data_IF_814122327371
#
_entry.id   IF_814122327371
#
_cell.length_a   1.000
_cell.length_b   1.000
_cell.length_c   1.000
_cell.angle_alpha   90.00
_cell.angle_beta   90.00
_cell.angle_gamma   90.00
#
_symmetry.space_group_name_H-M   'P 1'
#
loop_
_entity.id
_entity.type
_entity.pdbx_description
1 polymer ?
#
# COMPACT_ATOMS: atom_id res chain seq x y z
N UNK A 1 0.74 -46.81 7.39
CA UNK A 1 0.99 -46.55 9.17
C UNK A 1 -0.17 -46.79 9.74
N UNK A 2 -0.26 -48.24 10.57
CA UNK A 2 -1.78 -48.73 11.10
C UNK A 2 -1.75 -47.82 12.81
N UNK A 3 -2.70 -47.45 13.44
CA UNK A 3 -2.79 -46.66 14.08
C UNK A 3 -2.33 -47.08 15.19
N UNK A 4 -1.51 -46.31 16.11
CA UNK A 4 -1.08 -47.18 17.33
C UNK A 4 -2.01 -47.72 18.52
N UNK A 5 -3.49 -47.71 18.14
CA UNK A 5 -4.17 -47.70 18.67
C UNK A 5 -5.40 -48.86 18.24
N UNK A 6 -4.82 -49.45 17.47
CA UNK A 6 -5.43 -51.15 16.67
C UNK A 6 -5.87 -52.11 17.52
N UNK A 7 -5.28 -52.35 18.77
CA UNK A 7 -5.12 -53.53 20.02
C UNK A 7 -6.28 -53.35 20.56
N UNK A 8 -7.44 -53.52 20.02
CA UNK A 8 -8.81 -53.98 21.22
C UNK A 8 -8.77 -54.55 21.89
N UNK A 9 -7.93 -55.37 22.22
CA UNK A 9 -7.64 -57.00 22.69
C UNK A 9 -7.17 -56.67 24.24
N UNK A 10 -6.69 -55.57 24.88
CA UNK A 10 -5.99 -55.70 25.43
C UNK A 10 -6.44 -54.67 26.93
N UNK A 11 -7.09 -53.95 26.42
CA UNK A 11 -7.82 -52.90 27.20
C UNK A 11 -9.58 -53.38 27.22
N UNK A 12 -10.02 -53.56 28.38
CA UNK A 12 -11.29 -54.24 28.86
C UNK A 12 -12.34 -52.85 28.62
N UNK A 13 -13.61 -53.07 29.30
CA UNK A 13 -14.49 -52.76 29.11
C UNK A 13 -14.26 -51.09 29.61
N UNK A 14 -13.94 -50.97 30.54
CA UNK A 14 -13.30 -49.44 30.97
C UNK A 14 -11.87 -48.22 30.05
N UNK A 15 -11.37 -49.43 29.52
CA UNK A 15 -10.22 -48.95 28.40
C UNK A 15 -11.05 -48.49 27.38
N UNK A 16 -11.87 -49.03 26.54
CA UNK A 16 -13.07 -47.82 25.92
C UNK A 16 -13.38 -46.80 26.05
N UNK A 17 -13.78 -46.60 27.34
CA UNK A 17 -14.38 -45.59 27.76
C UNK A 17 -13.25 -44.61 27.73
N UNK A 18 -12.07 -44.51 28.24
CA UNK A 18 -10.71 -43.97 28.32
C UNK A 18 -10.22 -43.68 26.74
N UNK A 19 -10.40 -44.63 25.85
CA UNK A 19 -9.67 -44.19 24.72
C UNK A 19 -10.43 -43.61 24.16
N UNK A 20 -11.87 -43.74 23.92
CA UNK A 20 -13.08 -42.26 23.68
C UNK A 20 -13.26 -41.27 24.14
N UNK A 21 -12.52 -40.63 25.19
CA UNK A 21 -12.24 -39.62 26.31
C UNK A 21 -10.50 -39.14 25.84
N UNK A 22 -9.87 -39.93 25.28
CA UNK A 22 -8.87 -39.25 24.91
C UNK A 22 -9.00 -38.79 23.30
N UNK A 23 -9.48 -39.73 22.45
CA UNK A 23 -10.11 -39.12 21.38
C UNK A 23 -10.71 -38.31 21.35
N UNK A 24 -11.15 -38.03 21.66
CA UNK A 24 -12.28 -36.52 21.81
C UNK A 24 -11.78 -35.53 22.50
N UNK A 25 -11.04 -35.66 23.43
CA UNK A 25 -10.01 -34.25 24.54
C UNK A 25 -8.73 -34.33 22.85
N UNK A 26 -8.44 -35.37 21.90
CA UNK A 26 -7.65 -34.79 20.72
C UNK A 26 -8.07 -33.95 19.75
N UNK A 27 -9.15 -34.07 19.87
CA UNK A 27 -10.32 -33.59 18.57
C UNK A 27 -10.83 -31.90 19.19
N UNK A 28 -10.63 -31.83 20.14
CA UNK A 28 -10.35 -30.37 20.86
C UNK A 28 -9.59 -29.92 21.18
N UNK A 29 -8.35 -30.50 21.55
CA UNK A 29 -7.27 -29.81 21.89
C UNK A 29 -6.21 -29.45 20.38
N UNK A 30 -6.63 -29.60 19.72
CA UNK A 30 -5.89 -29.89 18.44
C UNK A 30 -6.02 -28.41 17.37
N UNK A 31 -7.49 -28.44 17.21
CA UNK A 31 -7.65 -27.28 16.46
C UNK A 31 -7.62 -26.03 17.69
N UNK A 32 -7.73 -26.03 18.71
CA UNK A 32 -7.22 -25.06 19.67
C UNK A 32 -6.16 -24.45 19.74
N UNK A 33 -4.92 -25.39 19.55
CA UNK A 33 -4.05 -25.14 19.91
C UNK A 33 -3.26 -24.74 18.09
N UNK A 34 -3.93 -25.02 17.33
CA UNK A 34 -3.38 -25.28 15.78
C UNK A 34 -3.83 -23.27 15.69
N UNK A 35 -5.07 -22.77 16.19
CA UNK A 35 -5.61 -21.78 15.93
C UNK A 35 -4.68 -20.76 16.66
N UNK A 36 -4.70 -21.18 17.55
CA UNK A 36 -3.88 -19.57 19.03
C UNK A 36 -2.78 -19.86 18.55
N UNK A 37 -1.78 -20.81 18.01
CA UNK A 37 -0.37 -20.57 17.29
C UNK A 37 -0.44 -19.94 15.95
N UNK A 38 -1.20 -20.49 15.60
CA UNK A 38 -1.29 -19.63 14.14
C UNK A 38 -2.17 -17.89 13.84
N UNK A 39 -2.80 -17.81 15.13
CA UNK A 39 -2.87 -16.21 15.52
C UNK A 39 -1.94 -15.85 16.66
N UNK A 40 -0.84 -16.23 17.19
CA UNK A 40 0.11 -15.80 17.96
C UNK A 40 1.39 -15.84 16.69
N UNK A 41 1.42 -16.23 15.85
CA UNK A 41 2.42 -16.48 14.44
C UNK A 41 2.29 -15.51 13.28
N UNK A 42 0.98 -14.86 13.00
CA UNK A 42 0.51 -14.21 12.52
C UNK A 42 1.13 -12.90 11.95
N UNK A 43 1.83 -12.72 13.22
CA UNK A 43 3.13 -11.19 13.10
C UNK A 43 4.42 -11.68 12.09
N UNK A 44 4.93 -12.95 12.12
CA UNK A 44 6.50 -13.16 11.87
C UNK A 44 5.47 -14.06 10.25
N UNK A 45 4.60 -14.47 10.31
CA UNK A 45 4.29 -14.77 8.62
C UNK A 45 4.16 -14.30 7.50
N UNK A 46 4.43 -12.99 7.97
CA UNK A 46 4.70 -11.49 6.89
C UNK A 46 5.85 -11.88 5.97
N UNK A 47 6.70 -12.99 6.09
CA UNK A 47 8.32 -13.39 5.26
C UNK A 47 8.00 -14.30 4.15
N UNK A 48 6.73 -15.34 4.77
CA UNK A 48 6.57 -16.75 3.94
C UNK A 48 6.04 -16.68 2.30
N UNK A 49 5.15 -15.80 2.48
CA UNK A 49 4.20 -15.88 1.51
C UNK A 49 4.04 -14.10 2.27
N UNK A 50 5.32 -13.17 0.56
CA UNK A 50 4.86 -11.46 0.75
C UNK A 50 2.93 -11.82 0.92
N UNK A 51 2.54 -10.96 1.16
CA UNK A 51 1.53 -10.16 1.07
C UNK A 51 1.31 -9.27 -0.40
N UNK A 52 1.61 -10.17 -1.40
CA UNK A 52 1.41 -9.33 -2.49
C UNK A 52 0.30 -8.92 -2.60
N UNK A 53 -0.05 -7.57 -2.03
CA UNK A 53 -1.17 -6.86 -2.08
C UNK A 53 -0.76 -6.15 -3.62
N UNK A 54 -1.88 -7.17 -4.63
CA UNK A 54 -1.87 -7.07 -5.63
C UNK A 54 -2.36 -5.46 -5.77
N UNK A 55 -1.54 -4.80 -5.63
CA UNK A 55 -1.40 -3.10 -6.22
C UNK A 55 -2.08 -3.12 -7.54
N UNK A 56 -3.03 -2.83 -7.53
CA UNK A 56 -4.20 -3.08 -9.14
C UNK A 56 -2.99 -3.36 -10.04
N UNK A 57 -2.20 -4.29 -10.65
CA UNK A 57 -1.50 -3.89 -11.35
C UNK A 57 -2.35 -4.56 -12.84
N UNK A 58 -2.28 -2.49 -13.48
CA UNK A 58 -3.08 -2.52 -14.84
C UNK A 58 -4.34 -2.51 -14.56
N UNK A 59 -4.42 -0.94 -13.80
CA UNK A 59 -5.73 0.11 -14.56
C UNK A 59 -4.92 0.41 -15.91
N UNK A 60 -5.21 -0.01 -16.68
CA UNK A 60 -4.41 0.52 -18.37
C UNK A 60 -4.68 1.46 -18.78
N UNK A 61 -4.39 2.62 -17.77
CA UNK A 61 -4.69 4.25 -17.81
C UNK A 61 -3.00 4.71 -17.72
N UNK A 62 -2.76 5.57 -18.61
CA UNK A 62 -1.43 5.79 -18.72
C UNK A 62 -1.44 6.48 -17.15
N UNK A 63 -0.52 6.64 -16.34
CA UNK A 63 -0.27 7.65 -15.45
C UNK A 63 -0.17 8.92 -15.15
N UNK A 64 -0.62 9.98 -14.35
CA UNK A 64 -0.35 11.38 -14.40
C UNK A 64 0.74 11.42 -13.65
N UNK A 65 1.28 12.58 -14.14
CA UNK A 65 2.69 13.03 -13.40
C UNK A 65 2.46 14.45 -12.77
N UNK A 66 2.71 14.54 -12.01
CA UNK A 66 2.49 16.14 -11.42
C UNK A 66 3.32 16.97 -10.80
N UNK A 67 3.10 18.47 -11.29
CA UNK A 67 3.57 19.22 -11.68
C UNK A 67 3.58 20.39 -9.95
N UNK A 68 4.17 21.19 -9.85
CA UNK A 68 3.96 22.09 -8.50
C UNK A 68 3.03 23.13 -8.81
N UNK A 69 3.00 23.31 -9.40
CA UNK A 69 1.69 24.34 -10.08
C UNK A 69 0.29 23.32 -10.41
N UNK A 70 0.42 22.50 -10.14
CA UNK A 70 -0.73 22.12 -10.47
C UNK A 70 -0.97 21.24 -8.73
N UNK A 71 -0.46 21.20 -8.03
CA UNK A 71 -0.31 20.61 -6.57
C UNK A 71 -0.64 22.09 -6.01
N UNK A 72 -0.32 23.53 -5.93
CA UNK A 72 -0.48 24.50 -5.49
C UNK A 72 -1.76 25.49 -6.25
N UNK A 73 -2.49 25.19 -7.02
CA UNK A 73 -3.98 25.62 -7.99
C UNK A 73 -5.10 24.74 -6.89
N UNK A 74 -4.31 23.08 -7.23
CA UNK A 74 -5.72 22.43 -6.60
C UNK A 74 -7.18 21.94 -6.92
N UNK A 75 -6.78 22.41 -8.34
CA UNK A 75 -7.82 21.74 -9.24
C UNK A 75 -7.48 20.07 -9.28
N UNK A 76 -6.69 19.57 -9.22
CA UNK A 76 -6.49 18.28 -9.11
C UNK A 76 -7.17 17.48 -7.89
N UNK A 77 -7.45 17.84 -6.90
CA UNK A 77 -8.42 17.72 -5.75
C UNK A 77 -10.30 17.28 -6.09
N UNK A 78 -10.11 18.46 -7.00
CA UNK A 78 -11.33 18.35 -7.23
C UNK A 78 -11.82 17.21 -8.55
N UNK A 79 -11.15 17.02 -9.09
CA UNK A 79 -10.70 16.24 -10.47
C UNK A 79 -11.16 14.74 -9.70
N UNK A 80 -10.09 14.74 -9.02
CA UNK A 80 -10.16 13.29 -7.78
C UNK A 80 -11.07 13.00 -7.62
N UNK A 81 -12.36 14.00 -6.79
CA UNK A 81 -13.26 13.73 -6.47
C UNK A 81 -14.64 13.40 -7.63
N UNK A 82 -14.34 13.51 -8.98
CA UNK A 82 -15.15 13.09 -9.92
C UNK A 82 -15.04 11.90 -10.31
N UNK A 83 -14.05 11.02 -9.95
CA UNK A 83 -14.40 9.46 -10.67
C UNK A 83 -13.67 9.49 -12.01
N UNK A 84 -13.51 10.83 -12.64
CA UNK A 84 -12.32 10.48 -14.04
C UNK A 84 -11.02 10.61 -14.06
N UNK A 85 -10.84 10.50 -12.52
CA UNK A 85 -9.32 9.97 -12.76
C UNK A 85 -9.02 8.47 -12.51
N UNK A 86 -8.73 7.78 -13.14
CA UNK A 86 -8.58 6.27 -12.97
C UNK A 86 -7.17 5.65 -12.94
N UNK A 87 -6.74 6.70 -13.31
CA UNK A 87 -5.09 6.07 -12.69
C UNK A 87 -4.60 6.87 -12.00
N UNK A 88 -3.06 6.04 -11.52
CA UNK A 88 -1.92 6.15 -10.81
C UNK A 88 -0.93 7.57 -10.91
N UNK A 89 -1.51 7.90 -9.77
CA UNK A 89 -0.70 9.68 -10.18
C UNK A 89 0.68 9.49 -9.48
N UNK A 90 1.51 9.69 -10.07
CA UNK A 90 2.90 9.73 -9.89
C UNK A 90 3.54 11.19 -9.27
N UNK A 91 4.17 11.34 -8.11
CA UNK A 91 4.56 12.80 -7.60
C UNK A 91 5.96 12.61 -7.63
N UNK A 92 6.88 13.59 -8.49
CA UNK A 92 8.46 13.61 -8.61
C UNK A 92 9.00 14.00 -6.95
N UNK A 93 9.83 13.30 -6.59
CA UNK A 93 10.13 14.22 -5.15
C UNK A 93 11.09 15.08 -5.92
N UNK A 94 11.39 15.57 -6.85
CA UNK A 94 11.76 17.26 -6.68
C UNK A 94 10.79 17.97 -6.80
N UNK A 95 9.30 17.80 -7.23
CA UNK A 95 8.55 18.37 -7.18
C UNK A 95 8.05 18.20 -5.80
N UNK A 96 8.02 17.86 -5.05
CA UNK A 96 7.41 17.61 -3.16
C UNK A 96 8.59 18.92 -2.47
N UNK A 97 10.08 18.48 -2.72
CA UNK A 97 10.66 19.71 -2.56
C UNK A 97 10.69 20.85 -2.78
N UNK A 98 10.43 21.35 -4.36
CA UNK A 98 10.10 22.70 -4.90
C UNK A 98 8.61 23.19 -3.87
N UNK A 99 7.55 22.48 -3.71
CA UNK A 99 6.27 22.71 -2.51
C UNK A 99 6.73 23.08 -1.60
N UNK A 100 7.71 21.88 -0.83
CA UNK A 100 8.11 22.58 0.52
C UNK A 100 8.86 23.66 0.30
N UNK A 101 9.86 23.80 -0.32
CA UNK A 101 10.68 25.32 -0.47
C UNK A 101 9.68 26.41 -0.40
N UNK A 102 8.92 26.28 -1.53
CA UNK A 102 7.65 27.37 -1.37
C UNK A 102 6.71 27.55 0.12
N UNK A 103 6.32 26.70 0.93
CA UNK A 103 5.74 25.95 2.05
C UNK A 103 7.14 27.00 3.31
N UNK A 104 8.26 27.29 3.06
CA UNK A 104 9.40 27.53 4.19
C UNK A 104 9.70 28.61 3.50
N UNK A 105 9.08 29.42 2.63
CA UNK A 105 9.36 30.85 1.93
C UNK A 105 9.02 31.88 2.98
N UNK A 106 10.14 33.04 3.26
CA UNK A 106 9.81 33.79 3.78
C UNK A 106 8.59 35.15 3.67
N UNK A 107 8.10 35.02 2.24
CA UNK A 107 6.47 35.50 1.75
C UNK A 107 5.79 35.03 2.13
N UNK A 108 4.50 35.42 3.05
CA UNK A 108 3.64 34.85 3.39
C UNK A 108 3.22 34.53 2.51
N UNK A 109 2.60 35.46 1.18
CA UNK A 109 1.74 35.19 0.31
C UNK A 109 2.14 33.33 -0.08
N UNK A 110 3.38 33.28 -0.57
CA UNK A 110 4.19 31.57 -1.16
C UNK A 110 3.80 31.19 -0.33
N UNK A 111 4.58 31.19 1.01
CA UNK A 111 4.15 30.64 2.21
C UNK A 111 2.79 29.79 2.27
N UNK A 112 1.94 30.43 1.94
CA UNK A 112 0.01 30.05 2.14
C UNK A 112 0.11 29.28 1.29
N UNK A 113 0.28 29.23 -0.33
CA UNK A 113 0.33 29.10 -1.61
C UNK A 113 0.91 27.36 -1.47
N UNK A 114 2.16 27.55 -1.04
CA UNK A 114 3.28 25.91 -0.38
C UNK A 114 2.28 25.29 0.41
N UNK A 115 1.67 25.68 1.50
CA UNK A 115 1.12 24.60 2.69
C UNK A 115 0.09 24.30 1.99
N UNK A 116 -0.77 25.21 1.37
CA UNK A 116 -2.19 24.57 0.91
C UNK A 116 -1.71 23.49 -0.25
N UNK A 117 -0.65 23.58 -0.78
CA UNK A 117 -0.39 22.55 -2.26
C UNK A 117 0.53 21.13 -1.20
N UNK A 118 1.19 21.32 0.08
CA UNK A 118 1.08 20.15 0.60
C UNK A 118 -0.56 19.66 1.03
N UNK A 119 -0.87 20.31 1.35
CA UNK A 119 -2.56 19.68 2.35
C UNK A 119 -3.36 19.19 0.86
N UNK A 120 -3.28 19.87 -0.52
CA UNK A 120 -3.69 18.93 -1.06
C UNK A 120 -3.16 17.94 -1.44
N UNK A 121 -1.77 17.67 -1.52
CA UNK A 121 -1.73 16.14 -1.61
C UNK A 121 -1.27 15.24 -0.85
N UNK A 122 -1.71 15.69 0.95
CA UNK A 122 -2.12 14.56 1.76
C UNK A 122 -3.83 14.38 1.42
N UNK A 123 -4.25 15.37 1.30
CA UNK A 123 -5.78 14.89 0.75
C UNK A 123 -6.04 13.64 -0.07
N UNK A 124 -4.89 13.87 -1.59
CA UNK A 124 -4.77 12.94 -2.50
C UNK A 124 -4.41 11.85 -1.80
N UNK A 125 -3.43 11.53 -1.15
CA UNK A 125 -3.31 10.58 -0.60
C UNK A 125 -4.01 9.98 0.37
N UNK A 126 -4.83 10.66 0.99
CA UNK A 126 -6.13 9.89 1.66
C UNK A 126 -7.70 9.48 1.27
N UNK A 127 -7.80 9.51 0.34
CA UNK A 127 -8.42 9.01 -0.77
C UNK A 127 -8.33 7.82 -1.45
N UNK A 128 -8.92 6.49 -0.86
CA UNK A 128 -8.75 5.42 -1.08
C UNK A 128 -9.29 4.84 -2.49
N UNK A 129 -9.55 5.61 -3.74
CA UNK A 129 -9.91 5.48 -5.24
C UNK A 129 -8.42 6.28 -5.68
N UNK A 130 -7.89 6.77 -5.05
CA UNK A 130 -6.70 7.17 -5.85
C UNK A 130 -5.33 6.30 -5.44
N UNK A 131 -4.37 5.96 -6.51
CA UNK A 131 -3.21 5.33 -5.87
C UNK A 131 -2.15 6.33 -5.96
N UNK A 132 -1.83 7.24 -5.04
CA UNK A 132 -1.01 8.54 -5.46
C UNK A 132 0.55 7.99 -4.49
N UNK A 133 1.40 7.78 -5.65
CA UNK A 133 3.18 7.38 -5.64
C UNK A 133 3.94 8.56 -5.53
N UNK A 134 4.79 8.43 -4.53
CA UNK A 134 5.81 9.53 -4.64
C UNK A 134 7.17 8.91 -5.00
N UNK A 135 7.78 9.11 -6.23
CA UNK A 135 8.55 8.62 -6.71
C UNK A 135 9.84 9.41 -7.13
N UNK A 136 11.08 8.64 -6.51
CA UNK A 136 12.15 8.80 -6.47
C UNK A 136 13.03 9.20 -7.96
N UNK A 137 13.56 9.98 -8.31
CA UNK A 137 14.19 10.75 -9.52
C UNK A 137 15.74 10.72 -9.44
N UNK A 138 16.68 10.42 -10.35
CA UNK A 138 17.91 10.97 -10.07
C UNK A 138 18.02 12.15 -10.51
N UNK A 139 18.58 12.80 -10.00
CA UNK A 139 19.02 14.50 -10.18
C UNK A 139 19.91 14.45 -11.55
N UNK A 140 19.11 14.88 -12.55
CA UNK A 140 20.34 14.94 -13.63
C UNK A 140 21.26 16.33 -13.77
N UNK A 141 21.99 16.72 -14.05
CA UNK A 141 22.75 17.94 -13.98
C UNK A 141 22.25 18.12 -15.24
N UNK A 142 22.13 19.61 -15.06
CA UNK A 142 22.03 20.46 -15.95
C UNK A 142 20.63 20.57 -17.46
N UNK A 143 19.88 19.79 -16.34
CA UNK A 143 18.26 19.86 -17.14
C UNK A 143 17.04 20.84 -16.45
N UNK A 144 16.75 21.29 -16.80
CA UNK A 144 15.56 22.33 -16.12
C UNK A 144 14.66 21.41 -15.57
N UNK A 145 13.99 21.77 -14.40
CA UNK A 145 12.32 21.04 -13.98
C UNK A 145 11.69 20.81 -14.94
N UNK A 146 11.22 21.20 -15.91
CA UNK A 146 10.24 20.99 -16.95
C UNK A 146 10.91 19.80 -17.56
N UNK A 147 12.47 19.88 -18.47
CA UNK A 147 12.52 18.97 -19.04
C UNK A 147 12.81 17.79 -17.86
N UNK A 148 12.77 17.54 -17.04
CA UNK A 148 12.67 16.28 -15.96
C UNK A 148 11.74 16.23 -16.17
N UNK A 149 10.77 16.87 -16.28
CA UNK A 149 8.71 16.40 -16.27
C UNK A 149 8.84 15.55 -17.68
N UNK A 150 9.27 16.33 -18.78
CA UNK A 150 8.84 15.98 -19.75
C UNK A 150 9.59 14.58 -20.02
N UNK A 151 10.67 14.12 -19.60
CA UNK A 151 12.10 13.06 -19.82
C UNK A 151 10.92 11.87 -18.70
N UNK A 152 10.72 12.01 -17.37
CA UNK A 152 9.63 11.06 -16.13
C UNK A 152 8.35 10.92 -17.07
N UNK A 153 7.70 11.77 -17.77
CA UNK A 153 6.34 11.67 -18.50
C UNK A 153 6.58 10.38 -20.13
N UNK A 154 8.08 10.44 -20.42
CA UNK A 154 8.28 9.63 -21.46
C UNK A 154 8.50 8.46 -20.93
N UNK A 155 9.17 8.35 -20.20
CA UNK A 155 10.43 6.88 -19.32
C UNK A 155 9.07 6.28 -18.72
N UNK A 156 7.56 7.39 -18.21
CA UNK A 156 6.33 6.14 -18.01
C UNK A 156 5.50 6.33 -18.24
N UNK A 157 5.45 6.36 -19.81
CA UNK A 157 5.06 6.68 -21.07
C UNK A 157 3.43 7.19 -19.99
N UNK A 158 3.67 8.43 -19.41
CA UNK A 158 2.64 9.07 -18.40
C UNK A 158 1.54 10.33 -19.31
N UNK A 159 0.88 10.94 -18.38
CA UNK A 159 0.26 12.23 -18.99
C UNK A 159 1.02 13.41 -17.99
N UNK A 160 1.20 14.82 -18.47
CA UNK A 160 1.56 15.20 -17.34
C UNK A 160 0.92 16.34 -17.15
N UNK A 161 0.46 16.96 -15.75
CA UNK A 161 -0.57 17.45 -15.37
C UNK A 161 0.11 18.91 -14.85
N UNK A 162 0.01 19.93 -15.63
CA UNK A 162 0.35 20.95 -15.21
C UNK A 162 -0.60 22.20 -15.27
N UNK A 163 -0.32 23.28 -14.77
CA UNK A 163 -1.45 24.66 -15.27
C UNK A 163 -0.82 25.66 -15.95
#
# INVERSE_FOLDING_TARGET
MRPVFANRELMGAEGVKFESAITLLTFLALPYLCVTFLLQTKDDFRFVIPYVEFSRELKAGRPFILDSSALIDGRIADLAGTSIIDSEVLVPQFILHEVQDIADSHDKVRRSRGRRGLDILKTLQQDPRLEVRVIETEPVKGKSVDQRLIELAKAHNGRLITN
#
